data_IF_653624796565
#
_entry.id   IF_653624796565
#
_cell.length_a   1.000
_cell.length_b   1.000
_cell.length_c   1.000
_cell.angle_alpha   90.00
_cell.angle_beta   90.00
_cell.angle_gamma   90.00
#
_symmetry.space_group_name_H-M   'P 1'
#
loop_
_entity.id
_entity.type
_entity.pdbx_description
1 polymer ?
#
# COMPACT_ATOMS: atom_id res chain seq x y z
N UNK A 1 25.17 -3.70 60.64
CA UNK A 1 24.39 -3.97 59.31
C UNK A 1 23.63 -3.19 58.73
N UNK A 2 23.89 -2.96 57.41
CA UNK A 2 23.68 -2.08 56.17
C UNK A 2 22.92 -2.27 55.51
N UNK A 3 21.45 -2.19 55.41
CA UNK A 3 20.68 -2.44 54.67
C UNK A 3 20.55 -1.86 53.43
N UNK A 4 20.98 -2.70 52.33
CA UNK A 4 20.54 -1.97 50.78
C UNK A 4 19.69 -2.20 50.36
N UNK A 5 18.74 -0.77 50.05
CA UNK A 5 17.32 -0.68 50.02
C UNK A 5 17.62 -1.04 48.27
N UNK A 6 17.69 -1.85 47.31
CA UNK A 6 17.22 -2.31 46.37
C UNK A 6 16.20 -1.65 45.43
N UNK A 7 15.95 0.17 44.77
CA UNK A 7 15.05 0.33 44.06
C UNK A 7 14.64 0.03 42.87
N UNK A 8 13.77 -1.18 42.77
CA UNK A 8 13.68 -1.22 41.03
C UNK A 8 12.73 -0.54 40.97
N UNK A 9 13.45 0.10 39.53
CA UNK A 9 12.38 1.04 38.91
C UNK A 9 11.36 0.41 38.26
N UNK A 10 10.35 0.28 37.98
CA UNK A 10 9.71 -0.32 36.90
C UNK A 10 10.15 0.47 35.57
N UNK A 11 10.49 0.47 34.61
CA UNK A 11 10.95 0.76 33.03
C UNK A 11 9.33 0.91 32.45
N UNK A 12 8.75 2.22 32.42
CA UNK A 12 7.42 2.46 31.75
C UNK A 12 8.35 2.10 30.63
N UNK A 13 7.42 1.12 29.91
CA UNK A 13 7.81 1.29 28.39
C UNK A 13 6.26 2.14 27.98
N UNK A 14 6.47 3.35 27.37
CA UNK A 14 5.74 4.19 26.81
C UNK A 14 5.60 3.46 25.09
N UNK A 15 4.51 2.67 25.25
CA UNK A 15 3.59 2.68 24.07
C UNK A 15 3.58 3.62 22.95
N UNK A 16 4.59 4.35 22.20
CA UNK A 16 3.95 5.46 21.36
C UNK A 16 2.24 5.38 21.00
N UNK A 17 1.63 5.76 21.94
CA UNK A 17 0.33 5.92 21.05
C UNK A 17 0.05 6.03 19.43
N UNK A 18 -0.16 5.28 18.59
CA UNK A 18 -0.18 5.50 16.94
C UNK A 18 -0.12 6.72 16.64
N UNK A 19 0.42 7.63 16.27
CA UNK A 19 -0.16 8.73 15.91
C UNK A 19 -0.53 8.25 14.15
N UNK A 20 -1.69 8.95 14.15
CA UNK A 20 -2.94 8.50 13.02
C UNK A 20 -2.48 9.25 11.64
N UNK A 21 -1.63 7.97 11.46
CA UNK A 21 -0.75 8.57 10.56
C UNK A 21 -1.63 8.51 8.96
N UNK A 22 -1.09 9.69 8.11
CA UNK A 22 -1.91 10.17 6.66
C UNK A 22 -1.30 9.60 5.93
N UNK A 23 -0.44 8.28 6.52
CA UNK A 23 0.32 7.52 5.22
C UNK A 23 -0.75 6.46 4.45
N UNK A 24 -0.31 6.36 3.51
CA UNK A 24 -0.96 5.50 2.43
C UNK A 24 0.06 3.39 2.28
N UNK A 25 -0.27 2.94 2.87
CA UNK A 25 0.30 1.53 3.13
C UNK A 25 -0.70 1.02 1.53
N UNK A 26 0.58 -0.03 1.16
CA UNK A 26 0.77 -0.88 0.09
C UNK A 26 0.27 -2.39 0.62
N UNK A 27 -1.16 -2.72 0.05
CA UNK A 27 -1.88 -3.98 0.62
C UNK A 27 -2.08 -4.84 -0.58
N UNK A 28 -1.52 -6.21 -0.44
CA UNK A 28 -1.35 -7.35 -1.33
C UNK A 28 -2.48 -8.39 -0.14
N UNK A 29 -3.36 -9.34 -1.10
CA UNK A 29 -3.52 -9.92 -0.51
C UNK A 29 -3.25 -11.02 -0.10
N UNK A 30 -3.74 -11.73 1.06
CA UNK A 30 -2.68 -12.76 2.22
C UNK A 30 -2.00 -13.68 2.18
N UNK A 31 -2.34 -13.82 0.74
CA UNK A 31 -1.86 -15.46 -0.09
C UNK A 31 -0.50 -14.87 -0.60
N UNK A 32 -0.65 -13.54 -1.29
CA UNK A 32 0.88 -13.16 -2.05
C UNK A 32 2.37 -13.12 -0.72
N UNK A 33 3.35 -13.60 -1.67
CA UNK A 33 4.44 -14.31 -0.63
C UNK A 33 5.03 -12.74 -0.79
N UNK A 34 5.09 -11.89 -1.48
CA UNK A 34 5.88 -10.39 -1.60
C UNK A 34 5.82 -9.71 -0.01
N UNK A 35 7.06 -9.60 0.09
CA UNK A 35 7.05 -8.79 1.55
C UNK A 35 7.57 -7.45 1.33
N UNK A 36 8.16 -6.85 0.19
CA UNK A 36 8.85 -5.36 0.02
C UNK A 36 9.09 -5.30 -1.24
N UNK A 37 9.09 -4.17 -1.78
CA UNK A 37 8.88 -3.85 -3.36
C UNK A 37 9.91 -2.46 -2.96
N UNK A 38 10.51 -1.93 -4.19
CA UNK A 38 11.14 -0.76 -4.03
C UNK A 38 10.06 0.39 -4.81
N UNK A 39 10.37 1.78 -4.60
CA UNK A 39 9.50 2.21 -5.04
C UNK A 39 9.19 2.36 -6.63
N UNK A 40 10.47 2.17 -7.37
CA UNK A 40 10.82 2.19 -8.67
C UNK A 40 9.87 0.75 -9.67
N UNK A 41 9.79 0.10 -8.54
CA UNK A 41 9.11 -1.77 -8.71
C UNK A 41 7.62 -1.13 -8.78
N UNK A 42 7.51 -0.49 -7.51
CA UNK A 42 6.32 0.02 -7.51
C UNK A 42 4.96 0.75 -8.52
N UNK A 43 6.14 1.48 -8.99
CA UNK A 43 5.72 2.53 -9.85
C UNK A 43 5.73 1.71 -11.29
N UNK A 44 6.51 0.48 -11.75
CA UNK A 44 6.30 -0.38 -12.88
C UNK A 44 4.68 -1.13 -12.54
N UNK A 45 4.43 -1.62 -11.36
CA UNK A 45 3.09 -2.39 -11.46
C UNK A 45 2.51 -1.38 -11.67
N UNK A 46 2.24 -0.28 -10.65
CA UNK A 46 0.68 0.92 -10.84
C UNK A 46 0.79 1.66 -12.29
N UNK A 47 2.00 1.26 -12.87
CA UNK A 47 1.81 1.70 -14.73
C UNK A 47 1.04 0.44 -15.39
N UNK A 48 1.55 -0.81 -14.91
CA UNK A 48 0.88 -1.92 -15.73
C UNK A 48 2.28 -2.29 -16.09
N UNK A 49 3.66 -2.15 -16.61
CA UNK A 49 4.57 -2.68 -17.14
C UNK A 49 5.08 -3.95 -16.06
N UNK A 50 4.60 -3.98 -15.26
CA UNK A 50 5.08 -4.92 -14.35
C UNK A 50 3.76 -5.88 -14.63
N UNK A 51 3.28 -7.58 -14.92
CA UNK A 51 1.89 -8.13 -15.13
C UNK A 51 1.71 -9.02 -14.13
N UNK A 52 2.86 -9.68 -13.37
CA UNK A 52 2.89 -10.53 -13.08
C UNK A 52 4.26 -10.79 -11.52
N UNK A 53 3.64 -11.76 -10.48
CA UNK A 53 4.10 -11.75 -9.55
C UNK A 53 5.59 -12.76 -9.66
N UNK A 54 6.80 -12.73 -8.50
CA UNK A 54 6.96 -13.80 -8.71
C UNK A 54 6.69 -15.27 -9.00
N UNK A 55 6.51 -16.30 -9.47
CA UNK A 55 6.38 -17.15 -9.51
C UNK A 55 5.33 -17.07 -10.69
N UNK A 56 4.82 -16.28 -10.98
CA UNK A 56 3.48 -15.96 -12.34
C UNK A 56 2.68 -15.47 -11.92
N UNK A 57 1.51 -15.34 -10.67
CA UNK A 57 0.14 -14.97 -10.54
C UNK A 57 0.45 -13.45 -11.07
N UNK A 58 -0.47 -13.36 -11.79
CA UNK A 58 -1.42 -12.32 -12.32
C UNK A 58 -1.36 -11.20 -11.48
N UNK A 59 -0.62 -9.67 -11.79
CA UNK A 59 -1.02 -8.64 -10.78
C UNK A 59 -2.33 -8.05 -11.24
N UNK A 60 -3.15 -7.79 -10.09
CA UNK A 60 -4.34 -7.15 -10.90
C UNK A 60 -4.24 -5.72 -9.61
N UNK A 61 -4.55 -4.81 -10.71
CA UNK A 61 -4.38 -3.04 -10.00
C UNK A 61 -5.66 -2.93 -9.22
N UNK A 62 -5.47 -2.82 -8.25
CA UNK A 62 -7.33 -2.21 -7.05
C UNK A 62 -6.56 -0.69 -6.92
N UNK A 63 -7.83 0.56 -7.44
CA UNK A 63 -7.58 1.64 -7.14
C UNK A 63 -8.53 2.41 -6.77
N UNK A 64 -8.46 3.62 -6.16
CA UNK A 64 -9.26 4.35 -5.68
C UNK A 64 -9.91 5.77 -6.90
N UNK A 65 -11.27 6.03 -6.75
CA UNK A 65 -11.61 7.07 -7.55
C UNK A 65 -10.56 8.34 -7.23
N UNK A 66 -10.52 9.76 -8.29
CA UNK A 66 -10.39 10.33 -7.99
C UNK A 66 -11.34 11.56 -6.71
N UNK A 67 -10.83 12.59 -6.42
CA UNK A 67 -11.01 12.96 -4.68
C UNK A 67 -10.40 11.46 -3.31
N UNK A 68 -9.65 10.64 -3.46
CA UNK A 68 -9.39 10.14 -2.97
C UNK A 68 -8.14 10.22 -2.69
N UNK A 69 -7.32 10.00 -1.15
CA UNK A 69 -5.71 9.92 -1.05
C UNK A 69 -5.37 9.59 -1.39
N UNK A 70 -5.73 7.71 -1.64
CA UNK A 70 -5.35 6.94 -2.30
C UNK A 70 -4.86 7.05 -3.71
N UNK A 71 -5.61 7.95 -4.58
CA UNK A 71 -5.82 8.15 -5.67
C UNK A 71 -4.80 9.38 -6.12
N UNK A 72 -4.69 10.76 -5.29
CA UNK A 72 -3.65 11.67 -5.49
C UNK A 72 -2.30 10.83 -4.91
N UNK A 73 -2.24 10.06 -4.40
CA UNK A 73 -0.78 8.97 -3.64
C UNK A 73 -0.19 8.80 -5.00
N UNK A 74 -1.03 7.86 -5.37
CA UNK A 74 -0.69 7.18 -7.21
C UNK A 74 -0.25 7.91 -7.95
N UNK A 75 -1.32 9.33 -8.21
CA UNK A 75 -0.83 9.74 -8.83
C UNK A 75 0.95 10.60 -8.72
N UNK A 76 1.29 10.77 -7.37
CA UNK A 76 2.62 11.18 -7.02
C UNK A 76 3.40 10.26 -7.34
N UNK A 77 3.12 9.16 -7.31
CA UNK A 77 3.91 7.83 -7.60
C UNK A 77 4.13 7.40 -8.74
N UNK A 78 3.79 7.81 -9.83
CA UNK A 78 3.75 7.94 -10.97
C UNK A 78 4.00 9.35 -11.68
N UNK A 79 4.29 10.31 -11.54
CA UNK A 79 4.74 11.03 -11.88
C UNK A 79 3.23 11.87 -12.66
N UNK A 80 2.21 11.76 -12.59
CA UNK A 80 1.27 11.91 -13.87
C UNK A 80 0.14 13.12 -12.72
N UNK A 81 -0.04 13.93 -13.89
CA UNK A 81 -1.65 14.51 -13.10
C UNK A 81 -2.92 13.52 -13.67
N UNK A 82 -3.75 13.76 -12.88
CA UNK A 82 -5.01 13.36 -13.28
C UNK A 82 -5.71 13.10 -15.27
N UNK A 83 -5.35 14.17 -15.80
CA UNK A 83 -5.72 14.24 -17.26
C UNK A 83 -4.38 13.44 -18.16
N UNK A 84 -3.18 13.24 -17.71
CA UNK A 84 -2.19 12.26 -17.88
C UNK A 84 -2.24 10.74 -18.00
N UNK A 85 -2.85 10.87 -16.52
CA UNK A 85 -3.45 9.40 -15.97
C UNK A 85 -4.54 8.67 -16.73
N UNK A 86 -5.44 9.15 -17.62
CA UNK A 86 -6.63 9.03 -17.54
C UNK A 86 -5.99 8.84 -19.13
N UNK A 87 -5.67 9.57 -20.18
CA UNK A 87 -4.93 9.71 -21.03
C UNK A 87 -4.14 8.09 -21.69
N UNK A 88 -3.08 8.00 -20.39
CA UNK A 88 -2.12 6.67 -20.31
C UNK A 88 -2.98 5.80 -19.93
N UNK A 89 -4.07 5.52 -19.11
CA UNK A 89 -4.82 4.42 -19.47
C UNK A 89 -5.55 3.80 -20.42
N UNK A 90 -6.33 4.86 -21.06
CA UNK A 90 -7.02 4.85 -22.81
C UNK A 90 -6.17 4.33 -23.43
N UNK A 91 -5.22 4.99 -23.77
CA UNK A 91 -3.79 4.61 -24.72
C UNK A 91 -3.63 2.84 -24.54
N UNK A 92 -3.68 3.03 -23.08
CA UNK A 92 -2.83 1.29 -23.05
C UNK A 92 -4.15 0.50 -23.49
N UNK A 93 -5.34 0.69 -22.77
CA UNK A 93 -6.29 -0.44 -23.24
C UNK A 93 -6.81 -0.57 -24.39
N UNK A 94 -6.54 0.44 -25.53
CA UNK A 94 -6.68 0.22 -26.87
C UNK A 94 -5.98 -0.48 -27.07
N UNK A 95 -4.28 -1.03 -26.42
CA UNK A 95 -3.56 -2.08 -27.23
C UNK A 95 -3.91 -3.09 -26.47
N UNK A 96 -4.93 -3.69 -25.66
CA UNK A 96 -5.31 -4.76 -24.97
C UNK A 96 -5.02 -4.73 -23.73
N UNK A 97 -4.25 -3.75 -23.05
CA UNK A 97 -4.02 -3.47 -21.52
C UNK A 97 -4.89 -3.42 -20.76
N UNK A 98 -4.83 -3.97 -19.64
CA UNK A 98 -5.67 -4.01 -18.57
C UNK A 98 -5.80 -3.30 -17.67
N UNK A 99 -6.78 -1.97 -17.63
CA UNK A 99 -6.90 -1.29 -17.17
C UNK A 99 -7.28 -1.06 -15.02
N UNK A 100 -6.63 -0.68 -14.44
CA UNK A 100 -6.77 -0.60 -12.85
C UNK A 100 -8.32 -0.60 -13.08
N UNK A 101 -9.07 -0.98 -12.39
CA UNK A 101 -10.25 -1.66 -11.32
C UNK A 101 -10.32 -0.77 -10.32
N UNK A 102 -11.17 0.63 -10.64
CA UNK A 102 -11.94 1.73 -9.54
C UNK A 102 -12.44 1.07 -8.93
N UNK A 103 -12.61 1.32 -7.13
CA UNK A 103 -13.43 0.65 -6.53
C UNK A 103 -13.67 1.82 -5.65
N UNK A 104 -15.27 1.59 -5.29
CA UNK A 104 -16.00 3.21 -5.19
C UNK A 104 -15.84 3.35 -3.35
N UNK A 105 -15.36 2.62 -2.77
CA UNK A 105 -15.33 2.49 -1.67
C UNK A 105 -14.30 1.13 -0.66
N UNK A 106 -14.19 1.89 0.67
CA UNK A 106 -12.82 0.92 1.03
C UNK A 106 -13.61 -0.58 1.45
N UNK A 107 -15.03 -0.71 2.02
CA UNK A 107 -15.30 -2.34 1.90
C UNK A 107 -15.02 -3.33 0.44
N UNK A 108 -15.58 -1.95 -0.29
CA UNK A 108 -15.49 -3.32 -1.99
C UNK A 108 -13.98 -3.09 -2.13
N UNK A 109 -13.14 -2.34 -1.70
CA UNK A 109 -11.36 -2.67 -1.95
C UNK A 109 -11.44 -3.51 -1.26
N UNK A 110 -11.25 -3.75 0.13
CA UNK A 110 -10.84 -5.18 1.13
C UNK A 110 -11.37 -6.00 0.34
N UNK A 111 -12.51 -6.11 -0.34
CA UNK A 111 -12.98 -7.48 -0.56
C UNK A 111 -12.93 -8.27 -2.19
N UNK A 112 -12.38 -7.18 -2.72
CA UNK A 112 -11.06 -7.18 -4.28
C UNK A 112 -10.06 -7.66 -4.16
N UNK A 113 -8.96 -6.97 -2.57
CA UNK A 113 -7.76 -7.93 -1.98
C UNK A 113 -7.99 -8.94 -2.07
N UNK A 114 -8.69 -9.37 -1.10
CA UNK A 114 -9.25 -10.82 -0.19
C UNK A 114 -9.48 -11.67 -1.65
N UNK A 115 -10.14 -11.63 -2.61
CA UNK A 115 -10.99 -12.37 -3.57
C UNK A 115 -9.97 -12.39 -4.61
N UNK A 116 -9.06 -11.29 -5.23
CA UNK A 116 -8.35 -11.81 -6.12
C UNK A 116 -6.43 -12.14 -5.48
N UNK A 117 -5.80 -13.13 -5.89
CA UNK A 117 -4.74 -13.72 -5.37
C UNK A 117 -3.73 -12.64 -5.78
N UNK A 118 -3.82 -12.06 -6.47
CA UNK A 118 -2.39 -11.16 -7.37
C UNK A 118 -3.03 -9.61 -7.06
N UNK A 119 -3.71 -9.28 -6.48
CA UNK A 119 -4.10 -8.47 -6.08
C UNK A 119 -3.38 -7.43 -5.52
N UNK A 120 -3.15 -5.77 -5.81
CA UNK A 120 -2.16 -4.63 -4.82
C UNK A 120 -2.99 -3.84 -4.77
N UNK A 121 -2.95 -2.99 -3.61
CA UNK A 121 -3.65 -1.83 -3.50
C UNK A 121 -3.38 -0.96 -2.62
N UNK A 122 -3.54 0.78 -2.56
CA UNK A 122 -3.41 1.64 -2.05
C UNK A 122 -4.17 1.92 -0.97
N UNK A 123 -3.96 1.77 0.59
CA UNK A 123 -5.12 2.00 1.53
C UNK A 123 -4.29 2.90 2.30
N UNK A 124 -5.58 3.95 2.67
CA UNK A 124 -5.05 4.63 4.11
C UNK A 124 -4.89 3.71 4.85
N UNK A 125 -3.41 4.02 5.98
CA UNK A 125 -3.31 3.43 6.81
C UNK A 125 -3.77 2.77 8.19
N UNK A 126 -5.00 3.91 8.19
CA UNK A 126 -6.25 3.65 9.09
C UNK A 126 -7.55 2.76 9.05
N UNK A 127 -7.40 2.44 7.30
CA UNK A 127 -8.41 1.37 6.97
C UNK A 127 -7.46 0.19 6.54
N UNK A 128 -6.72 -0.44 6.96
CA UNK A 128 -6.06 -1.33 6.51
C UNK A 128 -7.21 -2.31 7.68
N UNK A 129 -7.51 -3.48 7.13
CA UNK A 129 -8.24 -4.58 7.71
C UNK A 129 -7.58 -5.94 7.10
N UNK A 130 -7.71 -6.87 8.68
CA UNK A 130 -7.37 -8.03 8.37
C UNK A 130 -8.51 -8.35 7.42
N UNK A 131 -8.06 -9.64 6.38
CA UNK A 131 -6.70 -10.26 6.00
C UNK A 131 -5.77 -9.24 5.23
N UNK A 132 -6.06 -8.22 5.00
CA UNK A 132 -5.06 -7.30 3.83
C UNK A 132 -3.74 -7.56 4.59
N UNK A 133 -2.97 -7.27 4.00
CA UNK A 133 -1.13 -7.70 4.15
C UNK A 133 -0.88 -6.97 3.53
N UNK A 134 0.00 -5.42 4.41
CA UNK A 134 0.95 -4.61 4.38
C UNK A 134 2.08 -4.94 3.90
N UNK A 135 2.85 -4.75 2.91
CA UNK A 135 4.37 -4.74 2.19
C UNK A 135 5.01 -3.52 2.03
N UNK A 136 6.48 -3.84 2.89
CA UNK A 136 7.03 -2.49 2.65
C UNK A 136 7.42 -2.19 1.33
N UNK A 137 7.44 -0.53 1.52
CA UNK A 137 8.04 0.03 0.29
C UNK A 137 9.75 0.70 0.78
N UNK A 138 10.69 0.34 -0.36
CA UNK A 138 12.05 0.79 0.21
C UNK A 138 12.65 0.30 1.56
N UNK A 139 11.98 -0.77 1.86
CA UNK A 139 12.35 -1.55 3.07
C UNK A 139 11.31 -1.10 4.32
N UNK A 140 10.46 0.36 4.24
CA UNK A 140 10.05 0.55 5.35
C UNK A 140 8.90 0.75 4.79
N UNK A 141 7.84 0.47 6.26
CA UNK A 141 6.56 0.17 6.88
C UNK A 141 5.81 1.93 6.31
N UNK A 142 4.59 1.85 6.31
CA UNK A 142 4.00 3.07 7.23
C UNK A 142 4.05 3.40 8.47
N UNK A 143 4.10 4.45 8.51
CA UNK A 143 4.65 5.21 9.61
C UNK A 143 6.42 5.23 10.71
N UNK A 144 6.95 4.68 9.84
CA UNK A 144 8.43 5.15 9.73
C UNK A 144 9.06 5.90 8.73
N UNK A 145 10.03 6.68 9.87
CA UNK A 145 11.11 7.57 8.98
C UNK A 145 11.45 7.00 7.96
N UNK A 146 11.35 8.53 6.88
CA UNK A 146 11.71 8.25 5.53
C UNK A 146 10.51 7.20 4.60
N UNK A 147 9.37 6.49 4.97
CA UNK A 147 8.11 6.10 4.17
C UNK A 147 7.85 7.13 3.41
N UNK A 148 7.63 6.88 2.42
CA UNK A 148 7.19 7.95 1.18
C UNK A 148 5.78 8.38 0.75
N UNK A 149 5.03 7.35 0.90
CA UNK A 149 3.53 6.92 -0.05
C UNK A 149 2.66 7.77 1.88
N UNK A 150 2.31 9.24 1.49
CA UNK A 150 1.46 10.16 1.82
C UNK A 150 0.81 11.43 1.27
#
# INVERSE_FOLDING_TARGET
MVLLLILWTPALCLFAAGRDSNDIAVVVNQNNLVVSVSAGELRKIFAGERLAWPGGTPIKLLTRGPGQREHDCLLKLLHMTESEYEQYWKERSTMGAEAPVTLPSNGMQKEAVQTFRGAIAMVQVRDVKSPMRIIKVDGKLPNQSGYILH
#
